data_IF_070833824863
#
_entry.id   IF_070833824863
#
_cell.length_a   1.000
_cell.length_b   1.000
_cell.length_c   1.000
_cell.angle_alpha   90.00
_cell.angle_beta   90.00
_cell.angle_gamma   90.00
#
_symmetry.space_group_name_H-M   'P 1'
#
loop_
_entity.id
_entity.type
_entity.pdbx_description
1 polymer ?
#
# COMPACT_ATOMS: atom_id res chain seq x y z
N UNK A 1 -6.42 -16.45 -10.58
CA UNK A 1 -5.20 -16.61 -10.48
C UNK A 1 -4.44 -15.32 -10.49
N UNK A 2 -4.80 -14.46 -11.67
CA UNK A 2 -4.54 -13.75 -12.29
C UNK A 2 -4.73 -12.53 -11.71
N UNK A 3 -5.82 -12.49 -11.17
CA UNK A 3 -6.20 -11.57 -10.13
C UNK A 3 -6.41 -11.16 -8.54
N UNK A 4 -5.59 -12.50 -8.03
CA UNK A 4 -5.31 -12.36 -6.20
C UNK A 4 -3.76 -11.85 -6.74
N UNK A 5 -3.34 -11.82 -7.79
CA UNK A 5 -1.56 -11.57 -8.19
C UNK A 5 -1.81 -9.82 -8.35
N UNK A 6 -2.82 -9.67 -8.63
CA UNK A 6 -2.58 -7.94 -8.96
C UNK A 6 -3.48 -7.33 -7.87
N UNK A 7 -4.49 -7.70 -6.93
CA UNK A 7 -4.62 -7.40 -5.91
C UNK A 7 -3.89 -7.42 -5.04
N UNK A 8 -2.87 -8.54 -4.56
CA UNK A 8 -1.98 -8.48 -3.55
C UNK A 8 -0.21 -7.81 -4.07
N UNK A 9 -0.53 -7.39 -5.60
CA UNK A 9 0.68 -5.93 -6.32
C UNK A 9 -0.02 -4.43 -5.55
N UNK A 10 -1.26 -4.39 -5.68
CA UNK A 10 -1.47 -3.27 -5.36
C UNK A 10 -1.38 -3.05 -3.99
N UNK A 11 -2.11 -3.63 -3.02
CA UNK A 11 -1.92 -3.74 -1.66
C UNK A 11 -1.06 -3.62 -0.60
N UNK A 12 0.30 -4.61 -1.75
CA UNK A 12 1.84 -3.92 -1.25
C UNK A 12 1.93 -2.26 -1.28
N UNK A 13 1.88 -2.02 -2.76
CA UNK A 13 2.03 -0.54 -3.00
C UNK A 13 1.43 0.55 -1.95
N UNK A 14 -0.28 0.07 -2.16
CA UNK A 14 -0.73 0.90 -1.02
C UNK A 14 0.15 0.84 0.54
N UNK A 15 0.25 -0.74 1.17
CA UNK A 15 1.03 -0.18 2.41
C UNK A 15 2.34 0.18 2.48
N UNK A 16 3.39 -0.01 1.06
CA UNK A 16 4.29 1.01 1.02
C UNK A 16 4.34 2.90 1.47
N UNK A 17 2.70 3.01 0.31
CA UNK A 17 2.70 4.86 0.09
C UNK A 17 2.10 4.83 1.37
N UNK A 18 1.69 3.92 2.22
CA UNK A 18 1.19 4.41 4.00
C UNK A 18 2.57 4.47 4.65
N UNK A 19 3.41 3.88 4.57
CA UNK A 19 5.11 3.80 5.06
C UNK A 19 5.61 5.25 4.97
N UNK A 20 5.15 5.82 3.64
CA UNK A 20 6.03 7.17 3.20
C UNK A 20 5.14 8.39 3.77
N UNK A 21 3.71 8.26 3.98
CA UNK A 21 2.85 9.49 5.04
C UNK A 21 2.59 8.97 6.15
N UNK A 22 4.07 8.07 6.77
CA UNK A 22 3.86 8.60 8.37
C UNK A 22 3.08 6.94 9.03
N UNK A 23 2.46 6.34 8.51
CA UNK A 23 1.65 5.21 8.94
C UNK A 23 2.91 4.08 9.38
N UNK A 24 2.58 3.66 10.71
CA UNK A 24 3.56 2.31 11.00
C UNK A 24 2.64 1.31 10.22
N UNK A 25 3.57 0.88 9.17
CA UNK A 25 3.28 -0.34 8.80
C UNK A 25 4.68 -0.87 8.99
N UNK A 26 4.17 -2.01 9.91
CA UNK A 26 5.07 -3.30 10.28
C UNK A 26 6.47 -3.78 9.13
N UNK A 27 7.47 -3.84 8.73
CA UNK A 27 8.18 -4.23 7.98
C UNK A 27 8.30 -5.87 8.18
N UNK A 28 8.09 -6.45 9.18
CA UNK A 28 7.75 -7.98 9.13
C UNK A 28 5.91 -8.29 8.12
N UNK A 29 5.48 -7.35 8.28
CA UNK A 29 4.05 -7.24 7.39
C UNK A 29 4.38 -7.27 5.95
N UNK A 30 5.36 -5.99 5.60
CA UNK A 30 5.82 -6.07 4.08
C UNK A 30 6.24 -7.65 3.37
N UNK A 31 7.69 -7.91 4.34
CA UNK A 31 8.13 -9.35 4.37
C UNK A 31 7.25 -10.32 4.22
N UNK A 32 5.93 -10.21 4.72
CA UNK A 32 4.93 -11.57 4.93
C UNK A 32 4.43 -11.65 3.12
N UNK A 33 4.27 -10.63 3.33
CA UNK A 33 3.40 -10.28 1.58
C UNK A 33 4.06 -10.34 -0.05
N UNK A 34 5.68 -10.41 0.21
CA UNK A 34 6.55 -10.35 -0.65
C UNK A 34 6.64 -12.01 -0.79
N UNK A 35 6.62 -12.94 0.53
CA UNK A 35 6.53 -13.87 0.63
C UNK A 35 5.19 -14.38 -0.04
N UNK A 36 3.87 -14.36 -0.02
CA UNK A 36 2.44 -14.79 -0.80
C UNK A 36 2.84 -14.32 -1.93
N UNK A 37 3.47 -12.82 -2.64
CA UNK A 37 3.73 -12.77 -4.07
C UNK A 37 5.09 -13.59 -4.50
N UNK A 38 5.82 -13.57 -3.79
CA UNK A 38 7.10 -14.92 -4.29
C UNK A 38 6.31 -16.25 -4.80
N UNK A 39 5.36 -16.69 -4.28
CA UNK A 39 5.15 -18.10 -4.18
C UNK A 39 3.98 -18.19 -5.37
N UNK A 40 2.93 -17.44 -5.53
CA UNK A 40 2.03 -16.67 -6.34
C UNK A 40 2.34 -16.97 -7.56
N UNK A 41 3.56 -15.79 -7.55
CA UNK A 41 4.48 -15.59 -9.06
C UNK A 41 4.72 -17.22 -9.29
N UNK A 42 5.88 -17.56 -8.95
CA UNK A 42 6.17 -19.18 -8.96
C UNK A 42 5.26 -19.95 -9.42
N UNK A 43 4.14 -20.00 -8.88
CA UNK A 43 3.17 -21.06 -9.44
C UNK A 43 2.49 -20.43 -10.91
N UNK A 44 2.21 -18.94 -10.93
CA UNK A 44 2.07 -18.53 -12.39
C UNK A 44 2.74 -18.78 -13.62
N UNK A 45 3.94 -18.52 -13.22
CA UNK A 45 5.11 -18.73 -14.33
C UNK A 45 4.94 -20.36 -14.57
N UNK A 46 5.21 -21.45 -13.98
CA UNK A 46 4.87 -22.70 -14.37
C UNK A 46 3.75 -22.84 -15.11
N UNK A 47 2.39 -21.72 -14.81
CA UNK A 47 1.39 -22.91 -15.12
C UNK A 47 1.28 -22.06 -16.41
N UNK A 48 1.64 -20.60 -17.11
CA UNK A 48 2.33 -20.13 -17.94
C UNK A 48 3.15 -21.31 -18.35
N UNK A 49 4.50 -21.64 -18.31
CA UNK A 49 5.21 -22.43 -19.31
C UNK A 49 4.44 -23.46 -19.62
N UNK A 50 3.62 -24.22 -18.42
CA UNK A 50 2.99 -25.72 -18.87
C UNK A 50 2.25 -25.21 -20.13
N UNK A 51 0.91 -24.01 -20.24
CA UNK A 51 0.60 -24.46 -21.39
C UNK A 51 0.87 -23.54 -22.32
N UNK A 52 1.96 -22.54 -22.25
CA UNK A 52 2.91 -22.82 -23.45
C UNK A 52 3.33 -23.90 -24.32
N UNK A 53 4.09 -24.87 -23.58
CA UNK A 53 4.51 -25.99 -23.96
C UNK A 53 3.76 -27.25 -24.63
N UNK A 54 2.74 -27.26 -23.63
CA UNK A 54 1.46 -28.02 -24.43
C UNK A 54 1.37 -27.40 -25.66
N UNK A 55 0.53 -26.52 -25.43
CA UNK A 55 0.48 -25.87 -26.84
C UNK A 55 1.32 -26.17 -27.59
N UNK A 56 2.44 -25.56 -28.19
CA UNK A 56 3.55 -25.70 -28.43
C UNK A 56 3.86 -27.24 -29.18
N UNK A 57 3.26 -28.25 -28.15
CA UNK A 57 3.21 -29.97 -28.59
C UNK A 57 2.04 -30.12 -29.48
N UNK A 58 1.19 -29.14 -29.12
CA UNK A 58 0.04 -29.57 -29.59
C UNK A 58 -0.08 -29.57 -31.18
N UNK A 59 1.27 -28.96 -31.96
CA UNK A 59 0.72 -28.26 -33.24
C UNK A 59 1.17 -29.45 -33.80
N UNK A 60 0.43 -29.95 -35.33
CA UNK A 60 0.38 -31.36 -35.55
C UNK A 60 1.68 -31.64 -36.48
N UNK A 61 2.36 -30.30 -36.80
CA UNK A 61 3.72 -30.56 -37.48
C UNK A 61 4.54 -30.74 -36.74
N UNK A 62 4.74 -30.79 -35.35
CA UNK A 62 5.80 -31.04 -34.48
C UNK A 62 5.78 -32.34 -34.03
N UNK A 63 4.14 -33.19 -33.87
CA UNK A 63 4.21 -34.66 -33.20
C UNK A 63 4.25 -35.94 -35.04
N UNK A 64 4.26 -34.76 -36.07
CA UNK A 64 4.60 -35.67 -37.15
C UNK A 64 6.07 -35.56 -37.55
N UNK A 65 6.49 -34.58 -37.75
CA UNK A 65 8.26 -34.14 -38.40
C UNK A 65 8.88 -34.65 -37.42
N UNK A 66 8.47 -34.48 -35.95
CA UNK A 66 9.67 -34.83 -35.10
C UNK A 66 9.17 -35.19 -33.56
N UNK A 67 8.65 -37.05 -33.68
CA UNK A 67 8.09 -37.42 -32.32
C UNK A 67 8.68 -37.01 -31.03
N UNK A 68 9.92 -37.30 -31.34
CA UNK A 68 10.90 -37.27 -29.97
C UNK A 68 11.09 -35.76 -29.30
N UNK A 69 11.08 -34.71 -30.32
CA UNK A 69 10.60 -33.29 -29.60
C UNK A 69 9.39 -33.20 -28.96
N UNK A 70 8.49 -33.45 -29.26
CA UNK A 70 7.23 -33.86 -29.22
C UNK A 70 7.09 -34.71 -28.08
N UNK A 71 7.57 -35.49 -27.56
CA UNK A 71 7.48 -36.53 -26.10
C UNK A 71 8.15 -35.55 -24.76
N UNK A 72 9.80 -34.53 -25.56
CA UNK A 72 10.58 -33.75 -24.45
C UNK A 72 9.63 -32.88 -23.97
N UNK A 73 8.67 -32.12 -25.02
CA UNK A 73 7.61 -30.90 -24.87
C UNK A 73 6.27 -31.76 -23.89
N UNK A 74 6.06 -32.96 -23.91
CA UNK A 74 5.03 -33.53 -23.56
C UNK A 74 5.57 -33.46 -21.88
N UNK A 75 6.83 -33.89 -21.78
CA UNK A 75 7.02 -34.26 -20.27
C UNK A 75 7.88 -32.70 -19.63
N UNK A 76 8.23 -31.81 -20.64
CA UNK A 76 8.55 -30.45 -20.27
C UNK A 76 7.02 -29.62 -19.52
N UNK A 77 6.01 -29.89 -20.13
CA UNK A 77 4.86 -29.39 -19.75
C UNK A 77 4.39 -29.63 -18.57
N UNK A 78 4.68 -31.46 -18.29
CA UNK A 78 4.00 -31.98 -17.32
C UNK A 78 4.65 -32.18 -16.13
N UNK A 79 6.02 -31.57 -15.94
CA UNK A 79 7.22 -31.11 -15.29
C UNK A 79 7.15 -29.75 -14.75
N UNK A 80 6.60 -28.86 -15.49
CA UNK A 80 6.25 -27.46 -15.26
C UNK A 80 4.68 -27.65 -14.62
N UNK A 81 3.76 -28.29 -14.82
CA UNK A 81 2.51 -28.60 -14.16
C UNK A 81 2.76 -28.81 -12.79
N UNK A 82 3.56 -29.89 -12.58
CA UNK A 82 3.32 -30.94 -11.34
C UNK A 82 4.12 -29.65 -10.64
N UNK A 83 5.26 -29.15 -10.71
CA UNK A 83 6.09 -27.92 -10.09
C UNK A 83 4.85 -26.46 -10.10
N UNK A 84 4.01 -26.40 -10.66
CA UNK A 84 3.08 -25.59 -10.19
C UNK A 84 2.21 -25.42 -8.95
N UNK A 85 1.78 -26.87 -8.69
CA UNK A 85 1.04 -27.39 -7.87
C UNK A 85 1.84 -27.40 -6.44
N UNK A 86 3.38 -27.58 -6.67
CA UNK A 86 3.90 -27.52 -4.92
C UNK A 86 4.25 -25.66 -4.66
N UNK A 87 4.39 -25.18 -6.08
CA UNK A 87 4.01 -23.60 -5.39
C UNK A 87 3.02 -23.60 -4.50
N UNK A 88 1.87 -23.76 -5.44
CA UNK A 88 0.23 -23.70 -5.16
C UNK A 88 0.14 -23.72 -3.66
N UNK A 89 0.64 -25.32 -3.11
CA UNK A 89 0.36 -25.66 -2.17
C UNK A 89 1.68 -25.05 -0.94
N UNK A 90 2.67 -24.59 -1.20
CA UNK A 90 3.65 -23.41 -0.48
C UNK A 90 2.57 -21.67 -0.21
N UNK A 91 2.15 -21.31 -1.29
CA UNK A 91 1.13 -20.56 -0.96
C UNK A 91 0.24 -20.63 -0.22
N UNK A 92 -0.56 -21.79 -0.04
CA UNK A 92 -1.79 -22.13 0.67
C UNK A 92 -1.48 -22.42 2.30
N UNK A 93 -0.46 -23.12 2.40
CA UNK A 93 0.19 -23.25 3.36
C UNK A 93 1.10 -21.87 4.16
N UNK A 94 1.33 -20.65 3.35
CA UNK A 94 2.07 -19.64 4.02
C UNK A 94 0.55 -18.95 4.69
N UNK A 95 -0.38 -19.07 3.34
CA UNK A 95 -1.22 -18.75 3.83
C UNK A 95 -1.93 -18.74 4.54
N UNK A 96 -2.47 -20.09 5.42
CA UNK A 96 -2.76 -20.69 6.36
C UNK A 96 -2.55 -20.15 7.78
N UNK A 97 -1.06 -20.20 7.36
CA UNK A 97 0.08 -19.77 8.92
C UNK A 97 -0.22 -18.41 8.92
N UNK A 98 -0.39 -17.41 8.33
CA UNK A 98 -0.01 -15.72 8.08
C UNK A 98 -0.91 -14.71 8.24
N UNK A 99 -1.69 -15.71 7.44
CA UNK A 99 -2.90 -14.85 6.67
C UNK A 99 -3.95 -13.85 7.60
N UNK A 100 -4.20 -14.98 8.22
CA UNK A 100 -4.93 -14.06 9.19
C UNK A 100 -4.57 -12.82 10.52
N UNK A 101 -3.55 -13.22 10.33
CA UNK A 101 -2.61 -12.24 11.65
C UNK A 101 -1.98 -10.92 10.63
N UNK A 102 -2.02 -11.30 8.69
CA UNK A 102 -1.75 -10.21 7.92
C UNK A 102 -2.77 -9.29 8.12
N UNK A 103 -4.57 -10.40 7.85
CA UNK A 103 -5.83 -9.51 7.83
C UNK A 103 -5.89 -8.53 9.23
N UNK A 104 -5.73 -9.09 10.38
CA UNK A 104 -5.94 -8.42 11.33
C UNK A 104 -4.73 -7.12 11.43
N UNK A 105 -3.63 -6.99 10.75
CA UNK A 105 -2.87 -5.66 11.04
C UNK A 105 -3.27 -5.00 9.88
N UNK A 106 -3.83 -5.57 8.64
CA UNK A 106 -4.14 -4.37 7.54
C UNK A 106 -5.54 -3.47 8.37
N UNK A 107 -6.53 -4.28 8.53
CA UNK A 107 -7.83 -3.91 9.61
C UNK A 107 -6.70 -2.78 10.76
N UNK A 108 -6.44 -3.36 11.57
CA UNK A 108 -5.67 -2.05 12.10
C UNK A 108 -5.13 -0.83 11.86
N UNK A 109 -3.92 -1.32 10.90
CA UNK A 109 -3.32 0.52 10.25
C UNK A 109 -4.45 0.95 9.33
N UNK A 110 -5.51 0.26 8.84
CA UNK A 110 -7.10 1.17 8.46
C UNK A 110 -8.00 1.48 8.95
N UNK A 111 -8.29 1.41 10.47
CA UNK A 111 -8.39 2.34 11.37
C UNK A 111 -7.68 3.23 12.36
N UNK A 112 -6.80 2.97 12.02
CA UNK A 112 -6.05 4.29 11.83
C UNK A 112 -5.77 5.35 11.47
N UNK A 113 -6.61 5.18 10.39
CA UNK A 113 -6.24 6.14 9.37
C UNK A 113 -7.70 6.99 9.24
N UNK A 114 -8.50 6.12 9.54
CA UNK A 114 -9.80 6.54 9.87
C UNK A 114 -9.97 7.32 11.20
N UNK A 115 -9.39 6.55 12.18
CA UNK A 115 -9.35 8.11 13.44
C UNK A 115 -8.43 9.15 13.26
N UNK A 116 -7.65 9.16 12.81
CA UNK A 116 -6.90 10.34 12.82
C UNK A 116 -7.70 11.88 12.21
N UNK A 117 -8.22 11.66 11.13
CA UNK A 117 -9.34 13.13 10.83
C UNK A 117 -10.04 13.70 12.33
N UNK A 118 -10.56 12.76 13.04
CA UNK A 118 -11.98 12.87 13.78
C UNK A 118 -10.67 13.79 15.45
N UNK A 119 -9.54 13.24 15.53
CA UNK A 119 -8.77 13.79 16.29
C UNK A 119 -8.26 15.97 16.22
N UNK A 120 -7.76 15.93 14.97
CA UNK A 120 -7.29 17.06 13.96
C UNK A 120 -8.84 18.01 14.15
N UNK A 121 -9.55 17.41 13.64
CA UNK A 121 -10.79 18.43 13.72
C UNK A 121 -11.59 18.57 15.30
N UNK A 122 -10.84 17.96 16.38
CA UNK A 122 -11.49 18.38 17.29
C UNK A 122 -10.19 19.48 18.52
N UNK A 123 -9.06 19.21 18.08
CA UNK A 123 -8.07 20.01 18.18
C UNK A 123 -7.83 21.51 17.80
N UNK A 124 -8.61 21.34 16.40
CA UNK A 124 -8.92 22.51 15.91
C UNK A 124 -10.09 23.65 16.07
N UNK A 125 -11.00 22.72 16.39
CA UNK A 125 -12.43 23.83 17.43
C UNK A 125 -11.85 24.16 18.16
N UNK A 126 -11.09 23.17 19.34
CA UNK A 126 -10.99 23.31 20.77
C UNK A 126 -9.96 24.75 20.92
N UNK A 127 -9.35 24.96 19.86
CA UNK A 127 -7.73 25.99 19.62
C UNK A 127 -9.02 27.64 18.94
N UNK A 128 -10.08 27.06 18.59
CA UNK A 128 -11.24 28.19 17.98
C UNK A 128 -11.78 28.52 19.02
N UNK A 129 -12.09 27.89 19.78
CA UNK A 129 -13.09 28.19 21.05
C UNK A 129 -11.89 29.08 22.33
N UNK A 130 -11.28 28.41 22.25
CA UNK A 130 -10.06 29.39 23.38
C UNK A 130 -9.52 30.46 22.46
N UNK A 131 -9.46 30.64 21.48
CA UNK A 131 -9.10 32.04 20.62
C UNK A 131 -10.24 32.86 21.20
N UNK A 132 -11.73 32.41 20.41
CA UNK A 132 -12.75 33.40 20.83
C UNK A 132 -13.21 33.29 22.49
N UNK A 133 -12.79 32.64 23.33
CA UNK A 133 -13.09 32.78 24.48
C UNK A 133 -11.92 33.92 25.03
N UNK A 134 -10.64 34.56 24.75
CA UNK A 134 -9.60 35.32 24.90
C UNK A 134 -9.47 36.43 24.27
N UNK A 135 -10.67 36.97 22.88
CA UNK A 135 -11.42 37.84 22.19
C UNK A 135 -11.94 38.53 22.86
N UNK A 136 -13.26 37.79 23.77
CA UNK A 136 -14.30 38.18 24.56
C UNK A 136 -13.90 38.48 26.04
N UNK A 137 -12.74 38.00 26.34
CA UNK A 137 -12.06 39.05 27.45
C UNK A 137 -11.53 39.91 27.85
N UNK A 138 -11.06 40.38 26.73
CA UNK A 138 -10.22 41.21 26.25
C UNK A 138 -11.13 42.38 25.93
N UNK A 139 -12.39 42.49 25.32
CA UNK A 139 -13.77 43.43 24.76
C UNK A 139 -14.07 43.79 26.59
N UNK A 140 -14.01 43.13 27.53
CA UNK A 140 -14.60 43.58 28.79
C UNK A 140 -13.54 44.30 29.58
N UNK A 141 -13.10 44.95 29.21
CA UNK A 141 -12.68 45.98 30.19
C UNK A 141 -13.02 47.88 29.76
N UNK A 142 -13.68 48.41 30.49
CA UNK A 142 -14.43 49.81 30.35
C UNK A 142 -13.24 50.57 30.86
N UNK A 143 -12.80 51.34 30.08
CA UNK A 143 -12.47 52.48 29.78
C UNK A 143 -11.04 53.08 30.26
N UNK A 144 -10.02 53.40 29.08
CA UNK A 144 -9.13 55.06 29.68
C UNK A 144 -8.89 55.68 28.38
N UNK A 145 -9.85 56.71 27.90
CA UNK A 145 -9.16 57.77 27.32
C UNK A 145 -8.20 58.51 27.80
N UNK A 146 -6.92 58.30 26.90
CA UNK A 146 -6.18 58.99 27.08
C UNK A 146 -5.75 59.28 25.30
N UNK A 147 -5.86 60.76 25.05
CA UNK A 147 -5.07 61.73 25.05
C UNK A 147 -4.05 61.94 24.28
N UNK A 148 -4.04 63.22 23.24
CA UNK A 148 -3.61 63.51 22.50
C UNK A 148 -1.42 63.51 22.39
N UNK A 149 -1.27 63.48 21.33
CA UNK A 149 0.25 63.61 21.42
C UNK A 149 0.83 63.59 19.88
N UNK A 150 0.20 64.10 19.25
CA UNK A 150 0.89 65.03 17.54
C UNK A 150 2.45 64.96 18.21
N UNK A 151 3.01 64.11 17.34
CA UNK A 151 4.73 64.42 17.18
C UNK A 151 5.00 64.13 15.44
N UNK A 152 5.43 65.01 14.77
CA UNK A 152 6.29 65.19 13.24
C UNK A 152 7.64 64.48 13.43
N UNK A 153 7.93 64.17 12.36
CA UNK A 153 8.91 63.59 11.90
C UNK A 153 9.39 61.86 11.57
N UNK A 154 10.10 61.48 10.67
CA UNK A 154 10.88 62.36 9.27
C UNK A 154 11.13 61.17 8.61
N UNK A 155 11.35 61.10 7.64
CA UNK A 155 11.57 60.36 6.35
C UNK A 155 12.96 60.07 6.60
N UNK A 156 13.14 58.62 5.42
CA UNK A 156 14.26 59.11 4.33
C UNK A 156 14.04 57.47 3.68
N UNK A 157 14.02 57.41 2.65
CA UNK A 157 14.41 56.30 1.37
C UNK A 157 15.60 55.96 1.10
N UNK A 158 16.41 55.17 0.11
CA UNK A 158 16.30 54.02 0.19
C UNK A 158 18.06 53.60 -0.09
N UNK A 159 18.31 52.41 0.18
CA UNK A 159 19.42 51.99 -0.53
C UNK A 159 19.98 50.11 0.31
N UNK A 160 19.92 49.33 -0.41
CA UNK A 160 20.63 49.22 -1.80
C UNK A 160 19.93 47.45 -2.21
#
# INVERSE_FOLDING_TARGET
AHGLRIAGKLLRYTLEMAGEIGLDVPQKLLRTFKGFQDALGLWHDFVVLSQRVAGEAAEETVALAAPRVYQELLALAQAAWARSRVELRQFVRLWREKGLAVGGRIEAIAASVCAAPAAEAGMSAKLREEQLQREVHDETLPGATRGGGESAGGGRTPAH
#
